data_IF_580000562176
#
_entry.id   IF_580000562176
#
_cell.length_a   1.000
_cell.length_b   1.000
_cell.length_c   1.000
_cell.angle_alpha   90.00
_cell.angle_beta   90.00
_cell.angle_gamma   90.00
#
_symmetry.space_group_name_H-M   'P 1'
#
loop_
_entity.id
_entity.type
_entity.pdbx_description
1 polymer ?
#
# COMPACT_ATOMS: atom_id res chain seq x y z
N UNK A 1 3.95 -22.39 6.42
CA UNK A 1 3.87 -21.27 7.36
C UNK A 1 4.21 -20.25 6.04
N UNK A 2 3.04 -19.36 5.75
CA UNK A 2 3.11 -18.06 5.10
C UNK A 2 3.62 -17.03 5.66
N UNK A 3 4.62 -16.28 4.86
CA UNK A 3 4.89 -14.85 5.17
C UNK A 3 4.18 -13.37 4.66
N UNK A 4 3.53 -12.91 5.47
CA UNK A 4 2.90 -11.55 5.23
C UNK A 4 3.73 -10.11 5.71
N UNK A 5 3.96 -9.67 4.38
CA UNK A 5 4.14 -8.48 4.91
C UNK A 5 3.28 -7.31 4.76
N UNK A 6 2.97 -6.59 6.03
CA UNK A 6 1.63 -4.94 5.91
C UNK A 6 2.19 -4.13 6.19
N UNK A 7 2.06 -2.85 5.38
CA UNK A 7 2.27 -1.67 5.40
C UNK A 7 1.27 -1.07 6.13
N UNK A 8 1.32 -0.18 6.84
CA UNK A 8 -0.04 0.07 7.57
C UNK A 8 -1.20 -0.89 8.88
N UNK A 9 -0.22 -2.30 8.90
CA UNK A 9 -0.50 -3.08 10.27
C UNK A 9 -0.76 -2.79 10.73
N UNK A 10 -0.05 -1.37 11.86
CA UNK A 10 -0.73 -1.20 13.58
C UNK A 10 -2.12 -0.76 13.40
N UNK A 11 -3.00 -0.58 12.35
CA UNK A 11 -4.41 0.35 12.29
C UNK A 11 -5.29 -0.10 11.34
N UNK A 12 -6.34 -0.17 11.46
CA UNK A 12 -7.56 -0.38 10.75
C UNK A 12 -7.50 -1.70 9.90
N UNK A 13 -7.57 -1.46 8.52
CA UNK A 13 -7.69 -2.74 7.72
C UNK A 13 -6.43 -3.71 7.87
N UNK A 14 -5.21 -2.90 7.80
CA UNK A 14 -4.33 -3.47 7.91
C UNK A 14 -3.73 -4.41 9.28
N UNK A 15 -4.42 -3.72 10.55
CA UNK A 15 -4.18 -4.18 11.63
C UNK A 15 -4.79 -5.62 11.92
N UNK A 16 -6.18 -5.28 11.36
CA UNK A 16 -7.04 -6.63 11.32
C UNK A 16 -6.71 -7.80 10.26
N UNK A 17 -5.89 -7.48 9.26
CA UNK A 17 -5.62 -8.41 8.40
C UNK A 17 -3.76 -9.09 9.04
N UNK A 18 -3.29 -8.35 9.52
CA UNK A 18 -2.40 -9.03 10.47
C UNK A 18 -2.78 -9.47 11.74
N UNK A 19 -3.38 -9.23 12.83
CA UNK A 19 -4.15 -10.39 13.56
C UNK A 19 -4.74 -11.83 13.14
N UNK A 20 -5.62 -11.50 12.01
CA UNK A 20 -6.27 -12.47 11.49
C UNK A 20 -4.95 -13.25 10.84
N UNK A 21 -3.96 -13.56 10.39
CA UNK A 21 -2.91 -13.95 9.63
C UNK A 21 -2.28 -14.83 11.22
N UNK A 22 -2.17 -14.00 11.84
CA UNK A 22 -1.40 -14.03 12.89
C UNK A 22 -2.32 -15.63 14.05
N UNK A 23 -3.35 -15.26 13.76
CA UNK A 23 -4.21 -16.42 14.57
C UNK A 23 -4.36 -17.33 13.69
N UNK A 24 -4.39 -17.12 12.45
CA UNK A 24 -4.50 -18.63 11.05
C UNK A 24 -2.77 -18.98 11.41
N UNK A 25 -1.90 -18.82 12.33
CA UNK A 25 -0.20 -19.38 12.61
C UNK A 25 0.22 -18.90 11.49
N UNK A 26 0.29 -17.81 10.85
CA UNK A 26 1.50 -17.45 9.81
C UNK A 26 2.23 -16.84 10.55
N UNK A 27 3.23 -16.30 9.58
CA UNK A 27 4.54 -15.26 9.96
C UNK A 27 3.85 -14.03 9.49
N UNK A 28 4.08 -12.79 10.15
CA UNK A 28 3.65 -11.67 10.04
C UNK A 28 4.20 -10.37 10.47
N UNK A 29 4.86 -9.63 9.31
CA UNK A 29 5.33 -8.56 9.61
C UNK A 29 4.72 -7.26 9.38
N UNK A 30 4.69 -5.95 10.57
CA UNK A 30 3.95 -5.27 10.57
C UNK A 30 4.80 -4.09 10.22
N UNK A 31 4.57 -2.70 9.23
CA UNK A 31 5.22 -1.97 9.04
C UNK A 31 4.43 -0.56 9.51
N UNK A 32 4.86 0.25 10.74
CA UNK A 32 4.01 1.89 10.66
C UNK A 32 4.92 2.86 11.23
N UNK A 33 4.73 3.78 11.54
CA UNK A 33 5.31 4.96 11.76
C UNK A 33 5.45 5.09 13.57
N UNK A 34 4.23 4.81 14.56
CA UNK A 34 3.71 4.76 15.52
C UNK A 34 4.47 3.67 16.18
N UNK A 35 5.48 3.96 16.59
CA UNK A 35 5.99 2.89 18.41
C UNK A 35 5.33 2.57 19.21
N UNK A 36 4.38 3.32 19.72
CA UNK A 36 2.78 3.15 20.48
C UNK A 36 2.56 1.99 20.04
N UNK A 37 1.85 2.38 18.67
CA UNK A 37 0.70 1.55 18.14
C UNK A 37 1.19 -0.28 18.02
N UNK A 38 2.75 -0.35 17.09
CA UNK A 38 3.55 -1.13 17.19
C UNK A 38 4.02 -2.43 18.00
N UNK A 39 4.66 -1.69 19.40
CA UNK A 39 4.01 -2.60 20.91
C UNK A 39 2.89 -2.96 20.70
N UNK A 40 1.87 -1.54 21.10
CA UNK A 40 0.40 -2.28 20.99
C UNK A 40 0.15 -4.06 20.41
N UNK A 41 0.76 -3.38 18.92
CA UNK A 41 -0.08 -4.84 18.42
C UNK A 41 1.16 -6.14 18.55
N UNK A 42 2.39 -6.09 18.89
CA UNK A 42 3.26 -6.90 19.64
C UNK A 42 2.70 -7.58 20.71
N UNK A 43 2.13 -6.47 22.06
CA UNK A 43 1.41 -7.22 23.06
C UNK A 43 0.15 -7.79 22.45
N UNK A 44 -0.45 -7.41 21.55
CA UNK A 44 -1.94 -8.60 21.06
C UNK A 44 -1.36 -9.64 20.52
N UNK A 45 0.11 -9.75 20.20
CA UNK A 45 0.37 -10.54 19.39
C UNK A 45 0.90 -12.19 20.74
N UNK A 46 1.24 -11.48 21.68
CA UNK A 46 1.67 -11.81 22.91
C UNK A 46 0.57 -12.64 23.83
N UNK A 47 -0.29 -12.29 23.95
CA UNK A 47 -1.66 -12.32 24.49
C UNK A 47 -2.07 -13.68 23.64
N UNK A 48 -2.23 -13.88 22.54
CA UNK A 48 -2.23 -14.88 21.41
C UNK A 48 -1.29 -16.12 21.52
N UNK A 49 -0.08 -16.14 21.91
CA UNK A 49 0.76 -16.91 22.28
C UNK A 49 1.37 -17.00 20.55
N UNK A 50 1.44 -15.89 19.87
CA UNK A 50 1.88 -16.04 18.34
C UNK A 50 3.31 -14.80 18.32
N UNK A 51 3.90 -14.44 19.32
CA UNK A 51 4.72 -13.59 19.42
C UNK A 51 6.17 -14.26 18.79
N UNK A 52 6.38 -15.15 18.12
CA UNK A 52 7.89 -15.96 17.82
C UNK A 52 7.30 -15.59 16.36
N UNK A 53 6.03 -15.57 15.80
CA UNK A 53 5.31 -15.05 14.04
C UNK A 53 5.19 -13.70 13.86
N UNK A 54 5.26 -12.55 15.35
CA UNK A 54 4.91 -11.37 15.08
C UNK A 54 5.76 -10.24 14.77
N UNK A 55 6.15 -9.49 13.84
CA UNK A 55 7.50 -8.77 13.63
C UNK A 55 7.02 -7.28 13.43
N UNK A 56 7.69 -6.73 13.97
CA UNK A 56 6.99 -5.11 13.88
C UNK A 56 8.48 -4.47 13.63
N UNK A 57 8.53 -3.56 12.33
CA UNK A 57 9.45 -2.13 11.72
C UNK A 57 9.17 -0.94 11.53
N UNK A 58 8.95 -0.05 12.22
CA UNK A 58 9.55 0.98 12.36
C UNK A 58 9.94 1.89 11.21
N UNK A 59 9.25 2.36 10.49
CA UNK A 59 9.16 3.39 9.55
C UNK A 59 8.29 4.43 9.12
N UNK A 60 8.78 5.55 8.54
CA UNK A 60 8.28 6.65 8.10
C UNK A 60 8.08 6.10 6.96
N UNK A 61 7.26 5.44 5.58
CA UNK A 61 7.31 5.49 4.65
C UNK A 61 7.03 6.50 3.24
N UNK A 62 7.21 8.02 3.86
CA UNK A 62 7.17 9.05 2.87
C UNK A 62 8.40 9.39 2.91
N UNK A 63 9.40 8.35 3.81
CA UNK A 63 10.47 8.73 3.56
C UNK A 63 11.17 7.12 2.31
N UNK A 64 11.88 7.53 1.63
CA UNK A 64 12.63 6.36 0.25
C UNK A 64 13.63 5.42 1.53
N UNK A 65 14.61 6.52 2.00
CA UNK A 65 15.91 5.65 2.61
C UNK A 65 14.88 4.62 3.69
N UNK A 66 13.81 5.16 4.27
CA UNK A 66 13.66 4.16 5.95
C UNK A 66 12.55 2.89 4.79
N UNK A 67 12.51 3.37 3.72
CA UNK A 67 11.04 2.53 2.91
C UNK A 67 12.33 1.30 2.59
N UNK A 68 13.46 1.79 2.14
CA UNK A 68 14.79 1.11 1.57
C UNK A 68 14.90 -0.34 3.08
N UNK A 69 15.15 0.58 3.71
CA UNK A 69 15.56 -0.56 4.87
C UNK A 69 14.81 -0.99 5.59
N UNK A 70 13.36 -0.84 5.42
CA UNK A 70 12.26 -1.76 5.41
C UNK A 70 12.95 -3.18 4.09
N UNK A 71 12.75 -2.98 3.34
CA UNK A 71 13.27 -3.59 2.48
C UNK A 71 14.16 -4.71 2.24
N UNK A 72 15.27 -4.13 2.95
CA UNK A 72 16.19 -4.81 3.49
C UNK A 72 16.50 -5.27 4.52
N UNK A 73 15.39 -4.96 5.85
CA UNK A 73 15.59 -5.81 6.78
C UNK A 73 14.26 -6.66 6.34
N UNK A 74 13.82 -7.17 5.54
CA UNK A 74 12.90 -7.90 5.14
C UNK A 74 13.42 -9.60 4.37
N UNK A 75 14.41 -8.89 3.62
CA UNK A 75 15.64 -9.63 2.72
C UNK A 75 16.45 -10.18 3.93
N UNK A 76 17.08 -9.39 4.64
CA UNK A 76 17.79 -10.37 5.59
C UNK A 76 17.30 -11.54 6.90
N UNK A 77 16.05 -10.68 6.70
CA UNK A 77 15.30 -11.83 7.49
C UNK A 77 14.46 -13.36 7.23
N UNK A 78 13.88 -13.24 5.97
CA UNK A 78 13.20 -14.06 5.43
C UNK A 78 13.70 -14.31 4.06
N UNK A 79 13.33 -15.59 3.68
CA UNK A 79 13.77 -16.65 2.35
C UNK A 79 12.82 -15.84 1.37
N UNK A 80 11.39 -16.28 1.46
CA UNK A 80 10.18 -15.71 0.92
C UNK A 80 9.14 -14.69 1.25
N UNK A 81 8.11 -13.73 1.00
CA UNK A 81 6.81 -13.23 1.25
C UNK A 81 6.11 -13.90 0.21
N UNK A 82 4.70 -14.83 0.78
CA UNK A 82 3.65 -14.82 0.24
C UNK A 82 2.95 -13.77 -0.35
N UNK A 83 2.83 -12.87 0.33
CA UNK A 83 2.14 -11.71 0.55
C UNK A 83 2.65 -10.05 0.53
N UNK A 84 2.93 -9.27 -0.03
CA UNK A 84 2.99 -7.95 -0.06
C UNK A 84 1.60 -7.16 0.17
N UNK A 85 1.33 -6.50 1.30
CA UNK A 85 -0.24 -6.12 1.39
C UNK A 85 -0.21 -4.67 2.23
N UNK A 86 -0.12 -3.45 0.94
CA UNK A 86 -0.10 -2.36 1.15
C UNK A 86 -1.02 -1.14 1.36
N UNK A 87 -1.18 -1.65 3.05
CA UNK A 87 -2.81 -0.70 3.11
C UNK A 87 -1.99 1.00 4.10
N UNK A 88 -0.60 1.37 4.16
CA UNK A 88 -0.54 2.54 4.53
C UNK A 88 -0.92 3.69 3.65
N UNK A 89 -2.05 4.53 4.31
CA UNK A 89 -2.23 5.71 3.80
C UNK A 89 -2.75 6.87 4.83
N UNK A 90 -2.42 7.78 4.83
CA UNK A 90 -2.40 9.18 5.39
C UNK A 90 -2.34 10.43 4.53
N UNK A 91 -4.02 11.14 5.37
CA UNK A 91 -4.30 12.40 4.53
C UNK A 91 -3.41 13.41 5.62
N UNK A 92 -3.38 14.45 4.07
CA UNK A 92 -2.80 15.88 4.46
C UNK A 92 -3.81 17.05 3.60
N UNK A 93 -3.88 17.94 4.52
CA UNK A 93 -4.72 19.01 3.59
C UNK A 93 -4.21 19.64 3.19
N UNK A 94 -2.80 20.20 3.49
CA UNK A 94 -1.84 20.91 3.30
C UNK A 94 -0.03 20.33 2.69
N UNK A 95 0.30 20.93 1.81
CA UNK A 95 1.30 20.43 1.11
C UNK A 95 2.42 19.96 2.18
N UNK A 96 3.19 19.15 2.20
CA UNK A 96 4.18 18.87 3.09
C UNK A 96 4.75 18.39 1.90
N UNK A 97 6.50 18.72 2.30
CA UNK A 97 7.55 18.44 1.51
C UNK A 97 9.21 17.47 2.67
N UNK A 98 8.90 16.31 2.31
CA UNK A 98 10.37 15.09 3.23
C UNK A 98 11.20 15.87 3.20
N UNK A 99 12.00 15.65 3.96
CA UNK A 99 13.58 15.49 4.12
C UNK A 99 14.42 15.16 2.58
N UNK A 100 13.51 14.23 1.83
CA UNK A 100 14.26 14.30 0.83
C UNK A 100 13.58 14.68 -0.39
N UNK A 101 12.59 15.74 -0.34
CA UNK A 101 12.36 16.92 -1.44
C UNK A 101 11.26 16.12 -1.72
N UNK A 102 10.60 15.17 -1.53
CA UNK A 102 9.31 14.65 -2.07
C UNK A 102 8.16 15.10 -1.80
N UNK A 103 7.11 15.34 -2.35
CA UNK A 103 6.06 15.89 -1.79
C UNK A 103 5.37 14.29 -0.95
N UNK A 104 4.81 15.16 0.40
CA UNK A 104 4.31 13.42 1.25
C UNK A 104 3.45 12.29 1.21
N UNK A 105 2.22 13.03 0.29
CA UNK A 105 1.17 12.01 -0.16
C UNK A 105 1.83 11.20 -1.63
N UNK A 106 2.47 11.94 -2.24
CA UNK A 106 2.95 10.96 -3.56
C UNK A 106 4.40 10.39 -3.09
N UNK A 107 5.04 10.81 -1.88
CA UNK A 107 6.09 9.51 -1.63
C UNK A 107 5.52 8.44 -0.73
N UNK A 108 4.75 8.53 0.05
CA UNK A 108 4.04 7.20 1.27
C UNK A 108 2.82 7.08 0.27
N UNK A 109 2.25 7.59 -0.48
CA UNK A 109 1.21 6.14 -1.25
C UNK A 109 1.44 6.21 -2.44
N UNK A 110 2.37 6.24 -3.42
CA UNK A 110 2.81 5.83 -4.39
C UNK A 110 4.12 4.97 -4.42
N UNK A 111 5.28 6.16 -4.05
CA UNK A 111 6.82 6.12 -4.16
C UNK A 111 7.24 4.81 -3.09
N UNK A 112 6.34 4.44 -2.28
CA UNK A 112 6.91 3.93 -1.15
C UNK A 112 6.01 2.13 -1.30
N UNK A 113 5.01 2.51 -2.22
CA UNK A 113 4.44 0.92 -2.86
C UNK A 113 5.24 0.69 -3.79
N UNK A 114 6.11 1.48 -4.48
CA UNK A 114 6.50 1.07 -6.01
C UNK A 114 8.14 0.61 -5.57
N UNK A 115 8.42 0.85 -4.54
CA UNK A 115 10.27 0.64 -4.07
C UNK A 115 9.77 -0.56 -3.43
N UNK A 116 8.89 -0.72 -2.29
CA UNK A 116 8.49 -2.13 -1.76
C UNK A 116 8.29 -3.14 -2.61
N UNK A 117 7.59 -2.95 -3.76
CA UNK A 117 7.01 -4.15 -4.96
C UNK A 117 7.81 -4.01 -5.35
N UNK A 118 8.73 -3.36 -6.25
CA UNK A 118 10.05 -3.58 -7.05
C UNK A 118 11.35 -4.61 -6.04
N UNK A 119 11.82 -3.88 -5.01
CA UNK A 119 12.67 -4.08 -3.87
C UNK A 119 12.29 -5.61 -3.57
N UNK A 120 11.04 -5.84 -3.41
CA UNK A 120 11.09 -7.01 -2.94
C UNK A 120 10.47 -8.65 -3.73
N UNK A 121 10.90 -8.39 -4.93
CA UNK A 121 10.39 -8.95 -6.12
C UNK A 121 11.01 -10.82 -5.89
N UNK A 122 12.00 -10.53 -5.50
CA UNK A 122 12.90 -11.82 -5.74
C UNK A 122 12.48 -12.47 -4.54
N UNK A 123 11.91 -12.22 -3.21
CA UNK A 123 11.29 -13.09 -2.27
C UNK A 123 10.10 -13.62 -2.30
N UNK A 124 9.49 -12.08 -3.38
CA UNK A 124 7.70 -12.70 -3.96
C UNK A 124 7.86 -13.85 -5.10
N UNK A 125 8.62 -13.58 -5.55
CA UNK A 125 8.80 -15.12 -6.84
C UNK A 125 9.06 -16.03 -5.84
N UNK A 126 10.05 -16.49 -4.86
CA UNK A 126 10.33 -17.43 -4.53
C UNK A 126 9.21 -18.23 -3.20
N UNK A 127 8.07 -17.27 -3.42
CA UNK A 127 6.57 -18.04 -3.17
C UNK A 127 5.78 -19.19 -4.08
N UNK A 128 5.55 -19.50 -3.33
CA UNK A 128 4.05 -20.72 -4.32
C UNK A 128 3.65 -20.14 -5.24
N UNK A 129 2.49 -19.00 -4.60
CA UNK A 129 1.41 -18.32 -5.12
C UNK A 129 1.61 -17.09 -4.40
N UNK A 130 2.91 -16.24 -4.95
CA UNK A 130 2.47 -14.82 -4.70
C UNK A 130 2.11 -13.84 -4.77
N UNK A 131 1.35 -12.62 -4.00
CA UNK A 131 0.29 -12.09 -4.19
C UNK A 131 0.67 -10.12 -3.51
N UNK A 132 0.89 -9.04 -4.77
CA UNK A 132 1.34 -8.01 -3.58
C UNK A 132 -0.18 -7.37 -3.94
N UNK A 133 -0.86 -7.13 -2.72
CA UNK A 133 -2.09 -6.47 -3.22
C UNK A 133 -2.26 -5.08 -2.65
N UNK A 134 -2.51 -4.02 -3.31
CA UNK A 134 -2.62 -3.06 -3.38
C UNK A 134 -3.84 -2.41 -2.80
N UNK A 135 -3.98 -1.99 -1.61
CA UNK A 135 -5.09 -1.45 -1.00
C UNK A 135 -5.26 0.13 -1.11
N UNK A 136 -5.76 0.44 -2.76
CA UNK A 136 -5.56 1.64 -3.23
C UNK A 136 -7.43 1.77 -3.92
N UNK A 137 -7.66 2.66 -4.88
CA UNK A 137 -8.74 3.52 -5.33
C UNK A 137 -9.13 3.06 -6.98
N UNK A 138 -8.58 1.38 -7.38
CA UNK A 138 -8.96 1.54 -8.60
C UNK A 138 -9.88 1.95 -9.54
N UNK A 139 -9.96 2.24 -10.71
CA UNK A 139 -10.94 2.96 -11.70
C UNK A 139 -11.24 4.05 -11.33
N UNK A 140 -10.06 5.39 -10.64
CA UNK A 140 -10.40 6.58 -10.22
C UNK A 140 -10.37 7.56 -11.90
N UNK A 141 -11.21 8.16 -11.57
CA UNK A 141 -11.58 9.28 -13.02
C UNK A 141 -10.69 10.32 -12.85
N UNK A 142 -9.90 10.59 -11.39
CA UNK A 142 -8.58 11.53 -11.08
C UNK A 142 -7.69 12.07 -12.74
N UNK A 143 -7.62 13.23 -12.92
CA UNK A 143 -6.49 13.32 -13.78
C UNK A 143 -4.94 13.03 -13.48
N UNK A 144 -4.16 12.94 -13.82
CA UNK A 144 -2.80 12.96 -13.66
C UNK A 144 -2.07 14.29 -14.31
N UNK A 145 -1.86 14.84 -13.44
CA UNK A 145 -0.95 16.11 -13.70
C UNK A 145 0.40 16.03 -13.92
N UNK A 146 0.76 15.41 -15.23
CA UNK A 146 2.01 14.50 -16.03
C UNK A 146 3.52 15.88 -15.20
N UNK A 147 3.05 16.93 -15.71
CA UNK A 147 4.20 17.77 -15.70
C UNK A 147 4.65 18.55 -14.03
N UNK A 148 3.48 17.80 -13.33
CA UNK A 148 3.37 18.21 -11.65
C UNK A 148 2.78 17.31 -10.93
N UNK A 149 3.47 16.17 -10.97
CA UNK A 149 3.34 14.56 -10.46
C UNK A 149 3.06 14.93 -8.84
N UNK A 150 3.97 16.09 -8.15
CA UNK A 150 3.78 16.76 -6.75
C UNK A 150 2.48 18.05 -6.39
N UNK A 151 1.95 18.04 -7.03
CA UNK A 151 1.50 19.12 -6.92
C UNK A 151 1.70 20.61 -6.80
N UNK A 152 3.05 21.19 -7.21
CA UNK A 152 3.87 22.11 -6.55
C UNK A 152 3.12 23.37 -6.46
N UNK A 153 2.47 23.64 -7.80
CA UNK A 153 1.94 24.66 -8.39
C UNK A 153 0.67 25.04 -7.47
N UNK A 154 -0.27 24.30 -7.26
CA UNK A 154 -1.62 24.57 -6.69
C UNK A 154 -2.29 22.51 -6.01
N UNK A 155 -1.66 22.76 -4.62
CA UNK A 155 -2.11 21.59 -3.81
C UNK A 155 -3.88 22.13 -3.39
N UNK A 156 -3.89 20.68 -3.77
CA UNK A 156 -5.46 20.02 -2.80
C UNK A 156 -5.12 18.69 -1.99
N UNK A 157 -5.16 18.29 -0.75
CA UNK A 157 -5.38 17.49 -0.62
C UNK A 157 -5.89 15.98 -0.90
N UNK A 158 -7.31 16.21 -1.33
CA UNK A 158 -8.02 15.22 -1.87
C UNK A 158 -7.56 14.98 -3.01
N UNK A 159 -7.16 16.12 -4.33
CA UNK A 159 -6.89 15.73 -5.36
C UNK A 159 -5.29 14.85 -5.35
N UNK A 160 -4.25 15.14 -4.51
CA UNK A 160 -3.12 14.64 -4.41
C UNK A 160 -3.84 13.21 -3.65
N UNK A 161 -4.67 13.25 -3.34
CA UNK A 161 -4.86 11.43 -2.23
C UNK A 161 -5.56 10.68 -4.00
N UNK A 162 -6.38 11.16 -4.55
CA UNK A 162 -6.72 11.18 -6.05
C UNK A 162 -6.54 10.52 -7.26
N UNK A 163 -5.19 11.66 -7.42
CA UNK A 163 -4.02 11.27 -8.19
C UNK A 163 -3.20 10.51 -7.41
N UNK A 164 -2.57 10.41 -6.43
CA UNK A 164 -2.20 8.47 -5.94
C UNK A 164 -2.94 7.86 -6.47
N UNK A 165 -4.30 7.73 -6.17
CA UNK A 165 -4.81 6.28 -6.47
C UNK A 165 -4.60 5.63 -7.80
N UNK A 166 -4.86 6.89 -8.99
CA UNK A 166 -4.30 6.82 -10.55
C UNK A 166 -3.40 6.20 -10.77
N UNK A 167 -2.22 6.82 -10.03
CA UNK A 167 -0.91 6.17 -10.31
C UNK A 167 -0.33 4.60 -9.53
N UNK A 168 -1.44 4.47 -8.44
CA UNK A 168 -1.38 2.99 -8.21
C UNK A 168 -1.90 2.04 -9.28
N UNK A 169 -3.06 2.90 -10.11
CA UNK A 169 -3.46 2.13 -10.95
C UNK A 169 -2.27 1.56 -11.98
N UNK A 170 -1.92 2.57 -12.42
CA UNK A 170 -0.61 2.03 -13.43
C UNK A 170 1.11 2.02 -12.92
N UNK A 171 0.70 2.10 -11.67
CA UNK A 171 2.12 0.78 -10.56
C UNK A 171 1.93 -0.08 -11.06
N UNK A 172 0.17 -0.91 -10.51
CA UNK A 172 -0.12 -2.46 -11.15
C UNK A 172 -0.10 -2.54 -12.48
N UNK A 173 -0.16 -1.76 -13.48
CA UNK A 173 0.01 -2.28 -15.12
C UNK A 173 1.23 -2.29 -15.48
N UNK A 174 1.78 -1.17 -14.73
CA UNK A 174 3.98 -1.22 -15.52
C UNK A 174 4.28 -2.17 -14.67
N UNK A 175 3.90 -2.92 -13.57
CA UNK A 175 4.15 -3.85 -12.62
C UNK A 175 3.94 -5.49 -13.90
N UNK A 176 3.00 -5.35 -13.90
CA UNK A 176 2.79 -7.01 -14.44
C UNK A 176 3.32 -6.95 -15.69
N UNK A 177 3.18 -5.86 -16.49
CA UNK A 177 3.42 -5.60 -17.96
C UNK A 177 5.33 -5.82 -17.99
N UNK A 178 5.77 -4.60 -17.05
CA UNK A 178 7.31 -5.17 -17.14
C UNK A 178 7.73 -6.45 -16.96
N UNK A 179 7.15 -7.76 -16.39
CA UNK A 179 7.48 -8.80 -15.54
C UNK A 179 6.38 -9.68 -16.61
N UNK A 180 7.03 -10.10 -17.69
CA UNK A 180 6.03 -11.34 -18.35
C UNK A 180 6.75 -12.42 -17.84
N UNK A 181 6.32 -13.49 -17.48
CA UNK A 181 6.42 -14.58 -17.08
C UNK A 181 6.52 -14.57 -15.43
N UNK A 182 6.24 -13.70 -14.89
CA UNK A 182 6.51 -13.80 -13.51
C UNK A 182 5.17 -14.45 -12.63
N UNK A 183 5.50 -15.00 -11.74
CA UNK A 183 4.31 -15.78 -10.94
C UNK A 183 3.77 -14.88 -9.52
N UNK A 184 3.86 -13.33 -9.23
CA UNK A 184 3.59 -12.49 -8.79
C UNK A 184 2.19 -12.11 -9.19
N UNK A 185 0.96 -12.07 -8.58
CA UNK A 185 -0.14 -11.41 -8.77
C UNK A 185 0.10 -9.90 -8.34
N UNK A 186 -0.23 -9.45 -9.27
CA UNK A 186 -0.62 -7.69 -8.47
C UNK A 186 -1.98 -7.41 -9.06
N UNK A 187 -2.72 -7.03 -7.62
CA UNK A 187 -4.69 -7.23 -7.22
C UNK A 187 -4.55 -5.65 -6.71
N UNK A 188 -5.05 -4.84 -7.13
CA UNK A 188 -5.97 -3.47 -6.74
C UNK A 188 -7.17 -3.74 -6.25
N UNK A 189 -7.28 -3.21 -5.08
CA UNK A 189 -8.68 -3.49 -4.26
C UNK A 189 -8.51 -2.36 -3.74
N UNK A 190 -10.11 -1.37 -3.74
CA UNK A 190 -10.84 -0.89 -3.00
C UNK A 190 -11.88 -1.22 -1.97
N UNK A 191 -11.57 -1.69 -0.59
CA UNK A 191 -12.79 -1.76 0.09
C UNK A 191 -13.83 -0.91 0.46
N UNK A 192 -14.07 0.16 -0.02
CA UNK A 192 -14.97 1.16 0.10
C UNK A 192 -14.66 2.00 1.03
N UNK A 193 -15.79 2.63 1.55
CA UNK A 193 -15.68 3.29 2.78
C UNK A 193 -15.31 2.88 4.02
N UNK A 194 -14.14 2.99 5.13
CA UNK A 194 -14.02 1.49 6.14
C UNK A 194 -13.46 2.54 7.46
N UNK A 195 -14.70 2.22 8.47
CA UNK A 195 -14.43 3.05 9.78
C UNK A 195 -13.11 2.35 10.48
N UNK A 196 -12.39 3.29 10.04
CA UNK A 196 -10.94 3.16 10.62
C UNK A 196 -10.58 4.32 11.15
N UNK A 197 -9.45 4.57 11.91
CA UNK A 197 -9.14 5.99 12.18
C UNK A 197 -8.42 6.87 11.13
N UNK A 198 -9.34 7.00 10.09
CA UNK A 198 -8.99 8.17 9.48
C UNK A 198 -7.81 8.42 9.31
N UNK A 199 -6.59 7.98 9.58
CA UNK A 199 -5.42 8.48 9.25
C UNK A 199 -4.57 9.41 8.79
N UNK A 200 -4.76 11.23 9.25
CA UNK A 200 -4.19 11.89 8.73
C UNK A 200 -4.56 13.56 9.82
N UNK A 201 -4.19 14.85 8.72
CA UNK A 201 -4.35 15.51 9.02
C UNK A 201 -4.94 16.82 8.49
N UNK A 202 -5.98 16.80 9.09
CA UNK A 202 -7.40 17.37 8.37
C UNK A 202 -7.51 18.97 9.01
N UNK A 203 -7.92 19.88 8.29
CA UNK A 203 -8.32 20.89 8.64
C UNK A 203 -9.43 20.85 9.87
N UNK A 204 -9.88 22.18 10.53
CA UNK A 204 -11.40 22.21 11.28
C UNK A 204 -12.30 22.00 10.74
N UNK A 205 -12.19 22.59 9.60
CA UNK A 205 -14.11 22.80 8.63
C UNK A 205 -14.12 21.09 8.18
N UNK A 206 -12.95 20.36 7.68
CA UNK A 206 -12.90 19.13 7.71
C UNK A 206 -13.48 18.28 8.24
N UNK A 207 -13.12 18.48 9.89
CA UNK A 207 -13.46 17.10 10.74
C UNK A 207 -14.73 17.02 10.47
N UNK A 208 -15.34 17.40 11.15
CA UNK A 208 -17.21 17.45 11.49
C UNK A 208 -17.49 16.28 9.34
N UNK A 209 -17.32 16.76 8.65
CA UNK A 209 -17.30 15.74 7.38
C UNK A 209 -16.58 14.64 7.94
N UNK A 210 -15.34 14.59 8.00
CA UNK A 210 -14.47 13.01 8.52
C UNK A 210 -15.32 12.34 9.77
N UNK A 211 -16.05 13.31 10.65
CA UNK A 211 -17.01 11.90 11.53
C UNK A 211 -18.12 12.03 11.01
N UNK A 212 -18.84 12.08 10.27
CA UNK A 212 -19.70 11.93 9.18
C UNK A 212 -19.11 10.68 8.56
N UNK A 213 -18.45 10.83 7.60
CA UNK A 213 -18.43 9.55 7.27
C UNK A 213 -17.74 8.48 7.80
N UNK A 214 -16.91 8.80 8.70
CA UNK A 214 -16.97 7.37 9.81
C UNK A 214 -18.18 6.56 10.49
N UNK A 215 -18.97 7.40 10.75
CA UNK A 215 -20.68 7.10 11.01
C UNK A 215 -21.36 6.06 9.76
N UNK A 216 -20.95 6.67 8.88
CA UNK A 216 -21.60 5.79 7.74
C UNK A 216 -21.25 5.05 6.93
N UNK A 217 -19.57 4.75 7.25
CA UNK A 217 -18.66 3.90 6.67
C UNK A 217 -18.56 2.66 7.41
N UNK A 218 -18.40 1.28 6.37
CA UNK A 218 -19.00 -0.21 6.57
C UNK A 218 -17.48 -0.36 7.94
N UNK A 219 -17.63 -1.23 8.75
CA UNK A 219 -16.95 -1.82 9.85
C UNK A 219 -15.44 -2.45 9.27
N UNK A 220 -14.92 -2.24 10.24
CA UNK A 220 -13.26 -2.95 9.52
C UNK A 220 -13.53 -4.76 9.28
N UNK A 221 -14.18 -5.18 10.11
CA UNK A 221 -14.48 -6.22 10.17
C UNK A 221 -14.87 -7.05 8.76
N UNK A 222 -15.80 -6.28 8.67
CA UNK A 222 -16.98 -6.77 7.34
C UNK A 222 -15.78 -6.29 6.10
N UNK A 223 -15.15 -5.43 6.14
CA UNK A 223 -14.22 -4.70 4.50
C UNK A 223 -13.25 -5.64 4.70
N UNK A 224 -12.32 -6.32 5.32
CA UNK A 224 -11.01 -7.36 5.54
C UNK A 224 -11.72 -8.46 5.00
N UNK A 225 -12.95 -9.18 4.80
CA UNK A 225 -13.39 -10.60 4.59
C UNK A 225 -12.97 -10.70 2.80
N UNK A 226 -13.45 -9.69 1.81
CA UNK A 226 -13.33 -9.79 0.63
C UNK A 226 -11.75 -9.68 -0.04
N UNK A 227 -11.01 -8.90 0.80
CA UNK A 227 -9.11 -8.71 0.98
C UNK A 227 -8.72 -10.28 1.35
N UNK A 228 -9.17 -10.68 2.32
CA UNK A 228 -9.00 -11.86 2.67
C UNK A 228 -9.17 -13.32 1.74
N UNK A 229 -10.54 -13.17 1.15
CA UNK A 229 -10.14 -14.12 -0.09
C UNK A 229 -9.62 -13.97 -0.95
N UNK A 230 -9.30 -12.43 -1.50
CA UNK A 230 -8.41 -12.54 -2.67
C UNK A 230 -6.75 -13.00 -1.84
N UNK A 231 -6.21 -12.56 -0.80
CA UNK A 231 -5.59 -13.26 0.04
C UNK A 231 -5.12 -15.24 0.26
N UNK A 232 -6.27 -15.58 0.21
CA UNK A 232 -6.02 -16.99 0.59
C UNK A 232 -6.17 -17.44 -0.78
N UNK A 233 -6.92 -16.88 -2.05
CA UNK A 233 -7.51 -17.53 -3.41
C UNK A 233 -6.68 -16.42 -4.40
N UNK A 234 -5.40 -16.22 -4.86
CA UNK A 234 -5.09 -14.71 -5.45
C UNK A 234 -5.53 -14.83 -6.81
N UNK A 235 -6.27 -14.32 -7.44
CA UNK A 235 -6.83 -14.51 -9.15
C UNK A 235 -5.82 -14.53 -9.75
N UNK A 236 -6.00 -15.78 -11.10
CA UNK A 236 -4.99 -16.44 -11.63
C UNK A 236 -4.44 -15.38 -12.74
N UNK A 237 -5.06 -14.22 -13.07
CA UNK A 237 -4.14 -12.69 -13.72
C UNK A 237 -3.29 -12.22 -13.31
N UNK A 238 -2.10 -12.06 -13.92
CA UNK A 238 -1.19 -11.39 -13.10
C UNK A 238 -1.59 -9.48 -12.89
N UNK A 239 -2.55 -9.33 -13.12
CA UNK A 239 -3.16 -7.55 -12.89
C UNK A 239 -4.53 -8.04 -12.40
N UNK A 240 -5.09 -8.15 -11.70
CA UNK A 240 -6.91 -7.99 -11.37
C UNK A 240 -7.18 -6.69 -10.71
N UNK A 241 -8.10 -5.98 -10.50
CA UNK A 241 -8.71 -5.05 -9.83
C UNK A 241 -10.58 -5.20 -8.83
N UNK A 242 -10.31 -4.61 -7.90
CA UNK A 242 -11.70 -4.82 -7.43
C UNK A 242 -11.88 -3.78 -6.93
N UNK A 243 -13.40 -3.80 -6.44
CA UNK A 243 -14.32 -2.70 -6.16
C UNK A 243 -15.07 -2.95 -5.24
N UNK A 244 -15.13 -2.90 -3.37
CA UNK A 244 -16.00 -3.41 -2.70
C UNK A 244 -16.58 -4.86 -2.90
N UNK A 245 -15.25 -6.17 -3.22
CA UNK A 245 -15.14 -7.01 -3.58
C UNK A 245 -15.57 -7.75 -5.57
N UNK A 246 -16.22 -6.99 -5.59
CA UNK A 246 -16.89 -6.90 -7.29
C UNK A 246 -15.49 -7.02 -8.49
N UNK A 247 -15.34 -7.59 -9.39
CA UNK A 247 -14.12 -7.55 -10.30
C UNK A 247 -14.57 -5.98 -11.21
N UNK A 248 -13.35 -5.46 -11.12
CA UNK A 248 -13.27 -4.61 -12.21
C UNK A 248 -12.42 -4.85 -13.29
N UNK A 249 -12.55 -4.30 -14.65
CA UNK A 249 -11.88 -4.42 -15.71
C UNK A 249 -10.55 -3.79 -15.55
N UNK A 250 -9.00 -4.66 -15.87
CA UNK A 250 -7.75 -3.45 -15.35
C UNK A 250 -7.70 -3.48 -17.00
N UNK A 251 -8.53 -3.29 -18.00
CA UNK A 251 -8.06 -2.55 -19.53
C UNK A 251 -8.65 -1.59 -19.80
N UNK A 252 -9.42 -0.92 -18.69
CA UNK A 252 -10.42 0.47 -19.13
C UNK A 252 -8.93 1.46 -19.54
N UNK A 253 -9.47 2.62 -20.14
CA UNK A 253 -8.53 3.70 -20.15
C UNK A 253 -8.13 4.43 -19.28
N UNK A 254 -8.26 4.03 -17.54
CA UNK A 254 -7.59 4.30 -16.55
C UNK A 254 -6.34 3.43 -16.46
N UNK A 255 -6.03 2.52 -17.13
CA UNK A 255 -5.29 1.60 -16.97
C UNK A 255 -4.37 1.31 -18.64
N UNK A 256 -4.12 2.47 -18.88
CA UNK A 256 -3.43 2.46 -20.31
C UNK A 256 -1.89 1.85 -20.03
N UNK A 257 -1.05 1.30 -20.83
CA UNK A 257 0.17 0.78 -20.67
C UNK A 257 0.89 2.02 -20.95
N UNK A 258 0.90 2.76 -21.72
CA UNK A 258 1.48 3.82 -22.24
C UNK A 258 2.18 4.47 -20.78
N UNK A 259 0.65 5.23 -20.37
CA UNK A 259 0.74 5.84 -19.67
C UNK A 259 1.57 5.21 -18.14
N UNK A 260 1.48 3.77 -17.96
CA UNK A 260 2.41 3.25 -16.76
C UNK A 260 3.51 2.93 -17.07
N UNK A 261 4.28 3.05 -18.38
CA UNK A 261 5.29 3.04 -18.80
C UNK A 261 6.29 4.75 -18.14
N UNK A 262 5.65 5.58 -19.23
CA UNK A 262 5.62 7.01 -19.06
C UNK A 262 5.86 7.18 -17.04
N UNK A 263 5.37 6.38 -16.40
CA UNK A 263 5.58 6.71 -15.33
C UNK A 263 6.50 6.06 -14.44
N UNK A 264 6.42 5.26 -15.06
CA UNK A 264 7.16 3.84 -14.26
C UNK A 264 9.23 4.52 -14.81
N UNK A 265 9.06 5.12 -16.14
CA UNK A 265 10.39 5.61 -16.56
C UNK A 265 10.70 7.08 -15.22
N UNK A 266 9.53 7.52 -15.54
CA UNK A 266 9.61 9.01 -14.49
C UNK A 266 9.98 8.72 -13.09
N UNK A 267 9.24 7.66 -12.55
CA UNK A 267 9.85 7.51 -11.21
C UNK A 267 10.87 6.67 -11.07
N UNK A 268 11.65 6.02 -11.55
CA UNK A 268 13.24 5.92 -12.05
C UNK A 268 13.93 6.62 -12.00
N UNK A 269 14.13 7.47 -12.69
CA UNK A 269 14.65 8.74 -12.61
C UNK A 269 14.94 9.69 -11.57
N UNK A 270 13.85 10.05 -11.21
CA UNK A 270 13.31 10.96 -9.82
C UNK A 270 14.00 10.48 -9.13
N UNK A 271 14.21 8.66 -8.36
CA UNK A 271 14.68 8.29 -7.54
C UNK A 271 16.21 7.89 -7.72
N UNK A 272 16.71 7.64 -8.68
CA UNK A 272 18.07 7.73 -9.29
C UNK A 272 18.81 9.20 -8.83
N UNK A 273 17.99 10.26 -9.21
CA UNK A 273 18.56 11.59 -9.32
C UNK A 273 18.27 12.07 -7.99
N UNK A 274 17.79 11.40 -6.79
CA UNK A 274 17.32 12.30 -5.12
C UNK A 274 18.39 11.07 -4.50
N UNK A 275 18.18 9.77 -4.56
CA UNK A 275 18.63 8.91 -3.95
C UNK A 275 19.63 7.62 -4.27
N UNK A 276 20.38 8.07 -5.44
CA UNK A 276 21.02 6.92 -5.74
C UNK A 276 21.21 5.34 -6.15
N UNK A 277 19.28 5.55 -6.57
CA UNK A 277 18.75 4.75 -7.11
C UNK A 277 19.21 3.63 -8.26
N UNK A 278 19.92 2.46 -7.75
CA UNK A 278 20.25 1.36 -8.97
C UNK A 278 19.92 1.02 -10.29
#
# INVERSE_FOLDING_TARGET
MKTYVITGGTDGIGKALALEYLERGQEVVVVGRSTEKGEAWLDAARQRSAAGRAHFIRADLSLMAETRTVAESIRSSFAKVDALVLCARHFRTTRLVTAEGFENTFAHFYLSRFVLGYELVDLLEAADTPVILNVAGPGGEAEIHWDDLELALEYDGARALAQGGRLNDLLGVSFAAGRPGTNVRYVLLNPGMVSTSFSGQYAPDVMARIDAMRRSAQPVEEAVVPILQVLDAPPAASLSAFVRGEPLSPHGPWFAVEDARRLHEHTERLLADQLEWP
#
